data_IF_909979176559
#
_entry.id   IF_909979176559
#
_cell.length_a   1.000
_cell.length_b   1.000
_cell.length_c   1.000
_cell.angle_alpha   90.00
_cell.angle_beta   90.00
_cell.angle_gamma   90.00
#
_symmetry.space_group_name_H-M   'P 1'
#
loop_
_entity.id
_entity.type
_entity.pdbx_description
1 polymer ?
#
# COMPACT_ATOMS: atom_id res chain seq x y z
N UNK A 1 -12.12 -4.73 3.20
CA UNK A 1 -11.33 -5.06 2.22
C UNK A 1 -12.46 -6.72 1.75
N UNK A 2 -13.26 -6.20 1.13
CA UNK A 2 -13.92 -7.27 1.07
C UNK A 2 -13.17 -8.54 -0.62
N UNK A 3 -13.20 -9.35 0.39
CA UNK A 3 -12.67 -10.77 -1.21
C UNK A 3 -13.33 -11.13 -1.68
N UNK A 4 -13.88 -10.03 -2.79
CA UNK A 4 -14.51 -10.42 -3.74
C UNK A 4 -14.23 -11.78 -4.51
N UNK A 5 -15.59 -12.82 -4.56
CA UNK A 5 -15.60 -13.73 -5.58
C UNK A 5 -15.39 -13.41 -6.91
N UNK A 6 -14.31 -14.30 -7.82
CA UNK A 6 -13.56 -13.87 -9.07
C UNK A 6 -15.03 -13.29 -9.62
N UNK A 7 -14.94 -12.30 -10.69
CA UNK A 7 -15.57 -12.18 -11.73
C UNK A 7 -15.32 -13.28 -12.76
N UNK A 8 -16.19 -13.71 -13.20
CA UNK A 8 -15.66 -14.91 -14.41
C UNK A 8 -14.98 -14.45 -15.26
N UNK A 9 -13.80 -14.82 -15.15
CA UNK A 9 -13.01 -15.08 -16.27
C UNK A 9 -13.65 -15.79 -17.26
N UNK A 10 -13.49 -14.93 -18.39
CA UNK A 10 -14.18 -15.16 -19.47
C UNK A 10 -13.96 -16.46 -20.01
N UNK A 11 -14.48 -17.47 -20.47
CA UNK A 11 -14.51 -18.55 -21.04
C UNK A 11 -13.89 -19.22 -21.79
N UNK A 12 -12.22 -18.43 -21.99
CA UNK A 12 -11.08 -18.39 -23.15
C UNK A 12 -9.66 -19.37 -22.10
N UNK A 13 -10.38 -19.02 -20.66
CA UNK A 13 -8.82 -19.79 -19.49
C UNK A 13 -9.80 -21.22 -19.52
N UNK A 14 -10.29 -22.00 -19.60
CA UNK A 14 -10.63 -23.46 -19.38
C UNK A 14 -9.63 -24.28 -20.24
N UNK A 15 -8.69 -24.36 -19.70
CA UNK A 15 -7.21 -25.61 -20.13
C UNK A 15 -6.91 -26.69 -19.06
N UNK A 16 -7.87 -27.37 -19.48
CA UNK A 16 -7.29 -28.67 -18.30
C UNK A 16 -7.81 -28.86 -17.05
N UNK A 17 -8.36 -27.93 -16.16
CA UNK A 17 -8.57 -28.02 -14.46
C UNK A 17 -7.16 -27.19 -13.73
N UNK A 18 -6.33 -26.03 -14.29
CA UNK A 18 -5.25 -25.93 -13.85
C UNK A 18 -5.66 -24.61 -13.71
N UNK A 19 -6.40 -24.16 -12.96
CA UNK A 19 -6.97 -22.40 -12.73
C UNK A 19 -6.31 -22.16 -11.32
N UNK A 20 -5.53 -20.92 -11.06
CA UNK A 20 -5.54 -20.38 -9.53
C UNK A 20 -6.36 -20.26 -8.96
N UNK A 21 -6.82 -20.77 -8.27
CA UNK A 21 -8.21 -20.18 -7.41
C UNK A 21 -8.40 -19.12 -6.54
N UNK A 22 -6.79 -18.18 -5.75
CA UNK A 22 -6.72 -17.39 -5.39
C UNK A 22 -5.80 -16.53 -5.93
N UNK A 23 -6.38 -15.33 -6.39
CA UNK A 23 -5.93 -13.95 -7.59
C UNK A 23 -5.95 -12.63 -6.86
N UNK A 24 -5.78 -11.82 -6.61
CA UNK A 24 -5.74 -10.62 -6.54
C UNK A 24 -5.12 -9.33 -7.27
N UNK A 25 -5.99 -8.50 -8.19
CA UNK A 25 -5.47 -7.93 -9.46
C UNK A 25 -5.77 -6.41 -8.88
N UNK A 26 -4.75 -5.67 -9.15
CA UNK A 26 -5.19 -4.01 -9.34
C UNK A 26 -4.67 -3.47 -10.25
N UNK A 27 -5.08 -3.22 -11.13
CA UNK A 27 -4.68 -2.28 -12.57
C UNK A 27 -3.50 -3.33 -13.10
N UNK A 28 -1.90 -3.14 -13.28
CA UNK A 28 -1.08 -3.98 -13.31
C UNK A 28 -0.55 -4.75 -12.57
N UNK A 29 -0.84 -4.57 -11.14
CA UNK A 29 -0.14 -5.57 -9.85
C UNK A 29 -1.35 -6.47 -9.93
N UNK A 30 -0.79 -7.79 -10.08
CA UNK A 30 -1.32 -9.13 -9.80
C UNK A 30 -0.54 -10.03 -8.84
N UNK A 31 -1.71 -10.62 -7.68
CA UNK A 31 -0.90 -11.44 -7.13
C UNK A 31 -1.25 -12.90 -6.70
N UNK A 32 -0.51 -13.82 -7.10
CA UNK A 32 -1.63 -15.06 -7.64
C UNK A 32 -1.29 -15.93 -6.18
N UNK A 33 -1.53 -16.88 -5.53
CA UNK A 33 -1.28 -17.34 -4.16
C UNK A 33 -2.17 -19.03 -4.52
N UNK A 34 -1.08 -19.94 -4.40
CA UNK A 34 -1.40 -21.29 -4.57
C UNK A 34 -0.16 -22.07 -3.69
N UNK A 35 -0.32 -23.40 -3.30
CA UNK A 35 0.44 -24.15 -1.98
C UNK A 35 1.82 -24.81 -3.38
N UNK A 36 1.24 -25.18 -4.66
CA UNK A 36 2.59 -25.30 -5.28
C UNK A 36 3.19 -24.54 -6.06
N UNK A 37 4.26 -24.39 -5.78
CA UNK A 37 5.77 -23.59 -6.64
C UNK A 37 5.04 -23.78 -8.04
N UNK A 38 5.61 -24.86 -8.01
CA UNK A 38 5.47 -25.12 -10.12
C UNK A 38 4.27 -25.29 -10.74
N UNK A 39 3.03 -25.10 -10.32
CA UNK A 39 2.22 -24.26 -10.88
C UNK A 39 1.87 -22.73 -10.79
N UNK A 40 2.57 -22.17 -9.50
CA UNK A 40 2.95 -20.55 -10.12
C UNK A 40 3.83 -20.31 -11.09
N UNK A 41 4.84 -20.98 -11.12
CA UNK A 41 6.61 -21.13 -12.19
C UNK A 41 5.45 -21.28 -13.50
N UNK A 42 4.46 -22.15 -13.59
CA UNK A 42 3.95 -22.56 -14.72
C UNK A 42 2.91 -21.41 -15.60
N UNK A 43 1.80 -21.01 -14.39
CA UNK A 43 1.25 -19.45 -14.22
C UNK A 43 1.81 -18.26 -14.91
N UNK A 44 2.56 -17.97 -14.23
CA UNK A 44 3.85 -16.89 -14.40
C UNK A 44 3.99 -17.32 -15.91
N UNK A 45 4.62 -18.44 -16.52
CA UNK A 45 5.24 -18.48 -17.93
C UNK A 45 3.83 -18.25 -19.05
N UNK A 46 3.11 -18.63 -18.84
CA UNK A 46 1.48 -18.72 -19.69
C UNK A 46 1.34 -17.61 -19.76
N UNK A 47 1.38 -16.67 -18.57
CA UNK A 47 0.75 -15.24 -18.35
C UNK A 47 1.95 -14.55 -19.18
N UNK A 48 3.39 -14.68 -18.98
CA UNK A 48 4.26 -14.06 -19.74
C UNK A 48 4.53 -14.45 -21.00
N UNK A 49 3.57 -15.56 -21.81
CA UNK A 49 3.42 -15.82 -23.24
C UNK A 49 2.43 -15.40 -23.89
N UNK A 50 1.12 -15.01 -23.07
CA UNK A 50 0.17 -14.01 -23.19
C UNK A 50 -0.04 -12.87 -23.75
N UNK A 51 0.72 -12.09 -22.35
CA UNK A 51 1.59 -11.13 -22.63
C UNK A 51 2.08 -10.24 -23.65
N UNK A 52 3.22 -11.30 -23.85
CA UNK A 52 3.97 -10.97 -25.30
C UNK A 52 2.76 -10.99 -26.68
N UNK A 53 2.48 -12.16 -26.99
CA UNK A 53 1.53 -12.47 -27.92
C UNK A 53 0.52 -11.63 -28.62
N UNK A 54 -0.18 -11.19 -27.57
CA UNK A 54 -1.51 -10.65 -27.53
C UNK A 54 -1.41 -8.87 -27.26
N UNK A 55 -0.11 -8.42 -26.72
CA UNK A 55 -0.55 -7.24 -25.67
C UNK A 55 0.81 -6.42 -26.01
N UNK A 56 2.11 -7.32 -26.75
CA UNK A 56 3.54 -6.65 -26.89
C UNK A 56 3.86 -6.46 -25.21
N UNK A 57 3.67 -6.85 -24.42
CA UNK A 57 4.52 -6.55 -22.67
C UNK A 57 4.79 -7.72 -22.35
N UNK A 58 5.78 -7.30 -21.40
CA UNK A 58 6.67 -8.78 -20.74
C UNK A 58 6.80 -8.17 -19.13
N UNK A 59 6.11 -9.60 -18.62
CA UNK A 59 6.62 -9.46 -17.26
C UNK A 59 8.07 -9.34 -16.65
N UNK A 60 8.26 -8.25 -15.87
CA UNK A 60 9.50 -7.97 -15.29
C UNK A 60 10.15 -8.93 -14.41
N UNK A 61 11.42 -9.07 -14.85
CA UNK A 61 12.13 -9.92 -14.08
C UNK A 61 12.39 -9.34 -12.44
N UNK A 62 12.73 -8.36 -12.45
CA UNK A 62 13.32 -8.06 -10.82
C UNK A 62 11.92 -7.32 -10.21
N UNK A 63 10.83 -7.27 -10.77
CA UNK A 63 9.63 -7.13 -9.95
C UNK A 63 8.86 -7.93 -9.73
N UNK A 64 9.07 -9.19 -10.37
CA UNK A 64 7.91 -10.91 -10.29
C UNK A 64 8.83 -11.47 -9.34
N UNK A 65 7.98 -11.47 -7.99
CA UNK A 65 8.68 -12.58 -7.27
C UNK A 65 7.86 -13.93 -6.97
N UNK A 66 8.61 -14.77 -6.63
CA UNK A 66 7.93 -16.29 -6.55
C UNK A 66 8.80 -16.49 -5.11
N UNK A 67 7.75 -16.13 -3.94
CA UNK A 67 8.19 -16.76 -2.90
C UNK A 67 7.30 -17.35 -1.86
N UNK A 68 7.19 -18.05 -0.71
CA UNK A 68 6.84 -18.23 0.60
C UNK A 68 5.81 -16.92 1.05
N UNK A 69 4.54 -17.31 1.63
CA UNK A 69 3.75 -16.38 1.99
C UNK A 69 4.54 -15.08 3.54
N UNK A 70 4.91 -16.03 4.02
CA UNK A 70 5.82 -16.10 5.24
C UNK A 70 6.80 -14.57 4.90
N UNK A 71 7.43 -14.92 4.28
CA UNK A 71 8.07 -13.65 3.63
C UNK A 71 7.61 -12.36 3.18
N UNK A 72 5.76 -11.95 3.35
CA UNK A 72 5.27 -11.34 3.44
C UNK A 72 5.17 -10.25 1.70
N UNK A 73 3.84 -9.66 1.37
CA UNK A 73 3.70 -9.34 0.05
C UNK A 73 3.70 -7.60 -0.02
N UNK A 74 4.27 -6.70 -0.80
CA UNK A 74 4.13 -5.58 -0.49
C UNK A 74 3.17 -5.38 -1.86
N UNK A 75 1.91 -4.33 -1.41
CA UNK A 75 0.70 -4.47 -2.36
C UNK A 75 0.24 -3.10 -2.42
N UNK A 76 -0.09 -2.28 -2.94
CA UNK A 76 -1.11 -1.07 -2.99
C UNK A 76 -0.62 -0.20 -1.45
N UNK A 77 0.85 -0.04 -1.44
CA UNK A 77 1.31 0.50 -0.19
C UNK A 77 1.17 -0.20 1.00
N UNK A 78 0.93 -1.10 1.20
CA UNK A 78 0.90 -2.33 2.51
C UNK A 78 2.36 -2.63 2.07
N UNK A 79 2.33 -3.47 3.40
CA UNK A 79 3.09 -5.02 3.26
C UNK A 79 2.49 -5.84 4.16
N UNK A 80 1.98 -6.77 3.81
CA UNK A 80 0.91 -8.23 3.67
C UNK A 80 1.33 -9.31 4.35
N UNK A 81 1.24 -9.84 5.49
CA UNK A 81 1.71 -10.76 6.15
C UNK A 81 0.19 -12.22 6.12
N UNK A 82 0.41 -13.30 6.50
CA UNK A 82 -0.84 -13.96 7.17
C UNK A 82 -1.48 -13.40 8.15
N UNK A 83 -0.75 -13.15 9.45
CA UNK A 83 -1.51 -12.63 10.53
C UNK A 83 -1.50 -11.01 10.59
N UNK A 84 -0.92 -10.24 9.66
CA UNK A 84 -0.89 -9.04 9.85
C UNK A 84 -0.76 -7.84 8.75
N UNK A 85 -1.34 -6.76 8.75
CA UNK A 85 -1.12 -5.98 7.38
C UNK A 85 -0.33 -4.97 8.44
N UNK A 86 0.50 -4.39 7.03
CA UNK A 86 1.69 -3.42 7.82
C UNK A 86 1.58 -2.30 6.39
N UNK A 87 2.09 -0.65 7.07
CA UNK A 87 2.19 0.30 6.74
C UNK A 87 3.35 -0.24 5.51
N UNK A 88 3.60 0.61 4.29
CA UNK A 88 4.59 -0.06 3.78
C UNK A 88 5.98 0.73 3.74
N UNK A 89 7.17 0.77 4.36
CA UNK A 89 7.79 1.64 5.02
C UNK A 89 8.35 2.92 3.98
N UNK A 90 8.46 2.33 2.61
CA UNK A 90 8.49 3.63 1.31
C UNK A 90 7.44 4.80 1.44
N UNK A 91 5.98 4.29 2.06
CA UNK A 91 5.24 5.17 2.21
C UNK A 91 5.12 5.86 3.32
N UNK A 92 5.41 5.35 4.73
CA UNK A 92 5.91 6.14 6.19
C UNK A 92 7.31 6.99 5.79
N UNK A 93 8.30 6.83 4.98
CA UNK A 93 9.51 7.57 5.08
C UNK A 93 8.97 9.10 3.68
N UNK A 94 8.05 9.02 3.14
CA UNK A 94 7.99 9.85 2.08
C UNK A 94 6.78 10.96 3.13
N UNK A 95 5.90 10.60 4.10
CA UNK A 95 5.46 11.31 5.01
C UNK A 95 6.39 11.83 6.13
N UNK A 96 7.25 10.91 6.34
CA UNK A 96 8.65 11.62 7.42
C UNK A 96 9.17 13.15 7.06
N UNK A 97 9.71 12.48 5.49
CA UNK A 97 10.02 13.79 4.70
C UNK A 97 9.82 14.76 4.21
N UNK A 98 8.20 14.09 3.78
CA UNK A 98 6.97 15.68 4.16
C UNK A 98 7.29 16.73 5.36
N UNK A 99 7.10 15.82 6.76
CA UNK A 99 6.74 16.55 8.08
C UNK A 99 8.21 17.35 8.24
N UNK A 100 9.67 16.44 7.36
CA UNK A 100 10.92 17.58 7.98
C UNK A 100 10.89 18.58 7.08
N UNK A 101 10.41 18.53 5.39
CA UNK A 101 10.40 19.62 5.24
C UNK A 101 9.28 20.70 5.67
N UNK A 102 8.47 20.44 5.73
CA UNK A 102 7.51 21.49 6.35
C UNK A 102 7.75 21.69 7.56
N UNK A 103 8.43 21.27 8.44
CA UNK A 103 9.00 22.20 9.69
C UNK A 103 9.89 22.76 9.45
N UNK A 104 10.96 22.94 8.06
CA UNK A 104 11.88 23.49 7.89
C UNK A 104 11.54 25.09 7.19
N UNK A 105 10.31 25.23 6.86
CA UNK A 105 9.89 26.33 6.07
C UNK A 105 8.60 27.15 7.18
N UNK A 106 8.60 26.26 8.27
CA UNK A 106 7.19 26.71 8.93
C UNK A 106 7.84 28.58 9.41
N UNK A 107 9.14 28.60 9.63
CA UNK A 107 9.57 29.59 9.97
C UNK A 107 9.78 30.74 8.70
N UNK A 108 9.47 30.43 7.73
CA UNK A 108 9.93 31.42 6.47
C UNK A 108 8.53 32.05 6.03
N UNK A 109 8.78 33.01 5.11
CA UNK A 109 8.02 34.04 4.49
C UNK A 109 6.93 33.49 3.88
N UNK A 110 7.18 32.27 3.53
CA UNK A 110 6.30 31.31 2.55
C UNK A 110 5.51 30.10 3.54
N UNK A 111 3.99 30.85 3.58
CA UNK A 111 3.23 30.15 4.56
C UNK A 111 2.00 29.35 3.96
N UNK A 112 2.43 28.03 4.46
CA UNK A 112 1.42 27.41 3.74
C UNK A 112 -0.04 26.95 4.57
N UNK A 113 -1.21 27.31 3.73
CA UNK A 113 -2.77 27.21 4.87
C UNK A 113 -2.72 25.85 5.78
N UNK A 114 -2.88 26.00 6.78
CA UNK A 114 -2.69 24.74 8.10
C UNK A 114 -3.81 23.68 7.10
N UNK A 115 -4.94 24.65 6.52
CA UNK A 115 -5.97 23.08 6.08
C UNK A 115 -4.95 22.40 5.09
N UNK A 116 -4.09 22.70 4.10
CA UNK A 116 -3.70 21.82 3.33
C UNK A 116 -2.39 21.02 3.47
N UNK A 117 -2.38 21.70 5.05
CA UNK A 117 -1.46 20.74 5.52
C UNK A 117 -1.47 19.89 6.58
N UNK A 118 -3.05 19.80 7.19
CA UNK A 118 -3.97 18.89 7.76
C UNK A 118 -4.30 17.59 6.81
N UNK A 119 -4.98 18.19 5.60
CA UNK A 119 -5.38 17.74 4.45
C UNK A 119 -4.41 16.38 4.11
N UNK A 120 -2.76 16.83 3.76
CA UNK A 120 -1.79 16.43 3.40
C UNK A 120 -1.93 14.96 4.65
N UNK A 121 -1.81 15.73 6.35
CA UNK A 121 -1.66 14.48 6.99
C UNK A 121 -2.08 13.52 6.83
N UNK A 122 -3.82 13.96 6.74
CA UNK A 122 -5.00 13.12 7.27
C UNK A 122 -5.41 12.18 6.08
N UNK A 123 -4.61 12.54 4.60
CA UNK A 123 -4.62 11.89 3.84
C UNK A 123 -3.37 10.11 4.49
N UNK A 124 -2.37 10.56 4.49
CA UNK A 124 -1.83 9.58 5.27
C UNK A 124 -2.50 8.96 5.96
N UNK A 125 -2.60 9.37 7.20
CA UNK A 125 -3.36 8.60 8.60
C UNK A 125 -4.93 7.58 7.79
N UNK A 126 -5.57 8.39 7.01
CA UNK A 126 -6.70 7.27 6.32
C UNK A 126 -6.07 6.56 5.53
N UNK A 127 -4.32 6.01 5.28
CA UNK A 127 -3.99 5.09 4.52
C UNK A 127 -3.59 4.11 5.17
N UNK A 128 -3.47 5.08 6.71
CA UNK A 128 -2.58 4.24 8.08
C UNK A 128 -3.38 3.06 8.28
N UNK A 129 -5.05 4.00 8.71
CA UNK A 129 -5.73 3.27 9.64
C UNK A 129 -6.27 1.62 8.96
N UNK A 130 -6.09 1.49 7.67
CA UNK A 130 -6.11 -0.12 7.11
C UNK A 130 -5.05 -1.15 7.82
N UNK A 131 -4.32 -0.44 8.27
CA UNK A 131 -2.96 -1.27 8.98
C UNK A 131 -3.07 -1.42 10.38
N UNK A 132 -2.04 -2.19 10.82
CA UNK A 132 -1.49 -2.16 12.20
C UNK A 132 -1.34 -1.02 12.25
N UNK A 133 -0.97 0.59 12.47
CA UNK A 133 -0.36 1.14 12.20
C UNK A 133 -0.69 2.02 13.84
N UNK A 134 -1.16 1.62 14.91
CA UNK A 134 -1.54 2.57 16.08
C UNK A 134 -0.49 3.04 16.52
N UNK A 135 0.30 2.56 16.58
CA UNK A 135 2.29 2.91 17.08
C UNK A 135 2.93 3.49 16.21
N UNK A 136 2.95 3.81 15.06
CA UNK A 136 3.29 4.15 13.52
C UNK A 136 2.28 5.78 13.69
N UNK A 137 1.12 6.10 13.83
CA UNK A 137 0.41 6.70 13.80
C UNK A 137 0.57 8.54 15.03
N UNK A 138 1.15 7.00 16.11
CA UNK A 138 1.64 7.59 17.78
C UNK A 138 2.94 8.33 17.52
N UNK A 139 3.67 7.66 17.04
CA UNK A 139 5.30 7.44 16.61
C UNK A 139 5.29 9.11 15.94
N UNK A 140 4.58 9.13 14.88
CA UNK A 140 4.52 10.23 13.78
C UNK A 140 3.90 11.59 14.35
N UNK A 141 2.59 11.25 15.05
CA UNK A 141 2.44 12.43 15.90
C UNK A 141 3.47 12.92 17.31
N UNK A 142 4.14 12.20 17.88
CA UNK A 142 4.69 12.51 19.01
C UNK A 142 6.41 12.87 18.85
N UNK A 143 6.67 12.23 17.85
CA UNK A 143 8.03 12.52 17.28
C UNK A 143 8.63 13.01 15.91
N UNK A 144 7.81 12.97 14.93
CA UNK A 144 8.14 13.22 13.73
C UNK A 144 7.14 14.91 13.45
N UNK A 145 6.07 14.93 13.97
CA UNK A 145 5.30 16.33 13.65
C UNK A 145 5.70 17.66 14.01
N UNK A 146 6.84 17.54 14.99
CA UNK A 146 7.32 19.04 15.30
C UNK A 146 7.12 20.11 15.95
N UNK A 147 6.75 21.32 15.28
CA UNK A 147 6.45 22.30 15.77
C UNK A 147 4.76 22.54 15.31
N UNK A 148 4.69 21.44 14.34
CA UNK A 148 3.21 21.29 13.94
C UNK A 148 2.58 20.84 14.97
N UNK A 149 2.67 20.59 15.79
CA UNK A 149 1.93 20.18 17.40
C UNK A 149 1.14 21.04 17.88
N UNK A 150 1.62 22.35 17.54
CA UNK A 150 1.42 23.72 17.82
C UNK A 150 0.05 23.91 17.41
N UNK A 151 -0.20 24.03 16.41
CA UNK A 151 -1.43 23.75 15.43
C UNK A 151 -2.62 22.25 15.62
N UNK A 152 -1.95 21.90 15.41
CA UNK A 152 -2.60 20.26 15.17
C UNK A 152 -2.68 19.17 16.49
N UNK A 153 -4.12 18.78 16.94
CA UNK A 153 -4.20 17.52 17.74
C UNK A 153 -4.61 16.41 17.51
N UNK A 154 -4.03 15.04 17.66
CA UNK A 154 -4.57 13.99 17.71
C UNK A 154 -6.07 14.01 18.06
N UNK A 155 -7.08 12.90 17.29
CA UNK A 155 -8.23 12.48 17.33
C UNK A 155 -8.07 11.24 18.13
N UNK A 156 -8.74 10.68 18.87
CA UNK A 156 -9.29 9.55 19.86
C UNK A 156 -8.22 8.24 18.94
N UNK A 157 -7.33 7.89 19.75
CA UNK A 157 -6.12 6.58 19.16
C UNK A 157 -5.40 7.13 18.05
N UNK A 158 -5.01 8.23 18.40
CA UNK A 158 -4.69 8.96 16.79
C UNK A 158 -4.75 8.86 15.63
N UNK A 159 -6.51 8.60 15.30
CA UNK A 159 -6.87 8.12 14.03
C UNK A 159 -7.14 8.71 13.60
N UNK A 160 -6.74 10.37 13.43
CA UNK A 160 -6.62 11.67 12.36
C UNK A 160 -5.86 12.49 13.54
N UNK A 161 -5.83 13.83 12.65
CA UNK A 161 -5.81 14.98 12.86
C UNK A 161 -6.66 16.42 13.03
N UNK A 162 -6.75 16.98 13.86
CA UNK A 162 -7.62 18.02 13.80
C UNK A 162 -6.68 19.99 13.91
N UNK A 163 -7.44 20.71 13.88
CA UNK A 163 -6.66 21.74 14.30
C UNK A 163 -7.22 22.10 15.81
N UNK A 164 -5.98 23.29 16.50
CA UNK A 164 -6.73 23.11 17.94
C UNK A 164 -7.62 24.31 18.29
N UNK A 165 -8.02 24.59 17.08
CA UNK A 165 -9.23 26.08 17.04
C UNK A 165 -10.33 26.19 16.16
N UNK A 166 -10.72 24.83 16.34
CA UNK A 166 -12.00 23.92 15.32
C UNK A 166 -12.30 23.04 16.41
#
# INVERSE_FOLDING_TARGET
MEFARPPRLSEQARDGGRECRYYIRYVDDLVLLDESREKLKYLKDKINLFLKKNLDLELSLNKTKLQPIDKGIDFLGYFVKPDCILVRQKVVKRLKNKLYQLNKILNSEFKIPDSKILAMINSYYGHFKHAFSFNLRKDIYENHLGKLKEIFLPAQNYSFLKIKHE
#
